data_IF_192652198089
#
_entry.id   IF_192652198089
#
_cell.length_a   1.000
_cell.length_b   1.000
_cell.length_c   1.000
_cell.angle_alpha   90.00
_cell.angle_beta   90.00
_cell.angle_gamma   90.00
#
_symmetry.space_group_name_H-M   'P 1'
#
loop_
_entity.id
_entity.type
_entity.pdbx_description
1 polymer ?
#
# COMPACT_ATOMS: atom_id res chain seq x y z
N UNK A 1 -30.46 -8.57 -0.82
CA UNK A 1 -29.96 -8.75 -1.77
C UNK A 1 -28.48 -8.97 -1.18
N UNK A 2 -27.68 -9.97 -1.51
CA UNK A 2 -25.96 -9.92 -1.70
C UNK A 2 -25.59 -10.07 -2.84
N UNK A 3 -24.89 -9.44 -3.91
CA UNK A 3 -24.78 -10.01 -5.15
C UNK A 3 -23.35 -10.45 -5.08
N UNK A 4 -22.95 -11.28 -5.94
CA UNK A 4 -21.53 -11.87 -6.16
C UNK A 4 -20.59 -11.30 -5.95
N UNK A 5 -19.78 -11.84 -4.63
CA UNK A 5 -18.94 -11.15 -4.62
C UNK A 5 -17.77 -11.65 -5.43
N UNK A 6 -17.09 -10.90 -6.65
CA UNK A 6 -16.24 -10.62 -7.10
C UNK A 6 -15.12 -10.89 -6.73
N UNK A 7 -14.76 -11.99 -6.62
CA UNK A 7 -12.99 -12.05 -5.88
C UNK A 7 -12.15 -11.95 -6.79
N UNK A 8 -11.70 -10.26 -6.82
CA UNK A 8 -11.36 -9.44 -7.77
C UNK A 8 -9.63 -10.65 -7.79
N UNK A 9 -9.06 -11.46 -7.96
CA UNK A 9 -7.67 -11.82 -8.02
C UNK A 9 -6.74 -11.16 -8.30
N UNK A 10 -6.39 -10.41 -7.68
CA UNK A 10 -5.12 -9.56 -7.55
C UNK A 10 -3.59 -10.48 -7.70
N UNK A 11 -3.03 -10.45 -8.94
CA UNK A 11 -1.28 -11.09 -9.36
C UNK A 11 -0.68 -10.12 -8.27
N UNK A 12 0.21 -10.98 -7.70
CA UNK A 12 1.39 -10.46 -6.63
C UNK A 12 2.19 -9.97 -7.80
N UNK A 13 2.46 -8.64 -7.83
CA UNK A 13 3.70 -7.95 -8.40
C UNK A 13 5.04 -8.85 -8.60
N UNK A 14 5.68 -8.95 -9.99
CA UNK A 14 7.26 -9.43 -9.78
C UNK A 14 7.94 -8.98 -9.03
N UNK A 15 7.84 -7.67 -8.56
CA UNK A 15 9.21 -6.82 -8.08
C UNK A 15 8.77 -7.42 -6.14
N UNK A 16 7.85 -7.94 -6.06
CA UNK A 16 6.73 -8.20 -4.29
C UNK A 16 8.40 -8.71 -3.80
N UNK A 17 8.76 -7.65 -2.63
CA UNK A 17 10.23 -8.55 -2.00
C UNK A 17 9.90 -9.50 -0.61
N UNK A 18 8.08 -9.42 -0.49
CA UNK A 18 7.68 -10.10 1.14
C UNK A 18 7.13 -11.23 0.95
N UNK A 19 7.28 -12.71 0.48
CA UNK A 19 6.90 -13.79 0.08
C UNK A 19 5.71 -14.27 0.97
N UNK A 20 5.36 -13.48 2.25
CA UNK A 20 4.11 -13.99 3.06
C UNK A 20 2.95 -12.92 3.33
N UNK A 21 3.45 -12.00 2.36
CA UNK A 21 2.73 -11.19 1.82
C UNK A 21 1.28 -10.97 1.03
N UNK A 22 -0.11 -11.23 1.28
CA UNK A 22 -1.31 -11.51 0.58
C UNK A 22 -1.27 -9.88 0.15
N UNK A 23 -1.92 -10.64 -0.93
CA UNK A 23 -2.30 -9.20 -1.73
C UNK A 23 -3.69 -9.18 -1.56
N UNK A 24 -4.23 -7.78 -1.69
CA UNK A 24 -4.99 -7.11 -0.92
C UNK A 24 -5.51 -5.66 -2.38
N UNK A 25 -4.91 -5.26 -2.98
CA UNK A 25 -5.20 -4.43 -4.13
C UNK A 25 -3.68 -4.05 -4.62
N UNK A 26 -4.18 -3.68 -6.36
CA UNK A 26 -2.48 -3.31 -7.14
C UNK A 26 -3.45 -2.63 -7.92
N UNK A 27 -2.37 -1.01 -8.61
CA UNK A 27 -2.24 -0.81 -9.67
C UNK A 27 -1.44 -1.24 -10.31
N UNK A 28 -1.69 -1.38 -10.89
CA UNK A 28 -1.04 -2.13 -12.68
C UNK A 28 -0.28 -3.85 -12.23
N UNK A 29 -1.45 -4.34 -12.98
CA UNK A 29 -0.69 -6.01 -12.81
C UNK A 29 0.29 -6.90 -13.65
N UNK A 30 0.85 -7.67 -13.04
CA UNK A 30 1.58 -8.68 -13.65
C UNK A 30 2.77 -8.53 -14.73
N UNK A 31 2.56 -7.31 -14.87
CA UNK A 31 3.84 -7.08 -15.99
C UNK A 31 4.80 -6.64 -15.57
N UNK A 32 6.39 -6.66 -16.08
CA UNK A 32 7.49 -5.85 -15.69
C UNK A 32 7.00 -4.20 -16.51
N UNK A 33 7.16 -3.24 -15.67
CA UNK A 33 7.38 -2.18 -15.60
C UNK A 33 7.70 -1.67 -17.06
N UNK A 34 7.62 -0.61 -17.98
CA UNK A 34 8.13 0.10 -18.74
C UNK A 34 8.62 1.10 -17.95
N UNK A 35 9.68 1.43 -18.81
CA UNK A 35 10.15 2.98 -18.04
C UNK A 35 9.57 4.05 -17.85
N UNK A 36 9.20 4.65 -16.94
CA UNK A 36 8.57 5.82 -16.64
C UNK A 36 6.91 5.20 -15.35
N UNK A 37 6.77 3.87 -15.49
CA UNK A 37 5.64 3.34 -15.35
C UNK A 37 6.10 3.24 -13.09
N UNK A 38 4.74 3.71 -12.85
CA UNK A 38 4.97 3.59 -11.11
C UNK A 38 3.43 2.79 -10.99
N UNK A 39 4.17 1.82 -9.29
CA UNK A 39 2.81 0.94 -9.25
C UNK A 39 3.15 1.18 -7.83
N UNK A 40 1.40 1.10 -7.40
CA UNK A 40 1.02 0.70 -5.92
C UNK A 40 0.57 -0.47 -5.57
N UNK A 41 0.57 -1.59 -4.72
CA UNK A 41 0.35 -2.32 -4.17
C UNK A 41 -0.03 -2.34 -2.37
N UNK A 42 -1.21 -3.06 -1.96
CA UNK A 42 -1.43 -3.36 -0.70
C UNK A 42 -1.62 -4.88 -0.41
N UNK A 43 -0.91 -4.78 0.71
CA UNK A 43 -1.22 -6.24 1.47
C UNK A 43 -1.07 -6.88 2.79
N UNK A 44 -1.63 -8.08 3.36
CA UNK A 44 -1.59 -8.37 4.22
C UNK A 44 -1.02 -9.45 4.81
N UNK A 45 0.18 -9.04 5.57
CA UNK A 45 0.86 -10.27 6.27
C UNK A 45 0.56 -11.55 7.53
N UNK A 46 0.64 -12.70 6.56
CA UNK A 46 0.48 -13.64 7.87
C UNK A 46 0.70 -14.19 9.37
N UNK A 47 1.63 -12.75 9.42
CA UNK A 47 2.23 -12.51 10.79
C UNK A 47 2.42 -11.62 10.78
N UNK A 48 2.50 -11.07 11.79
CA UNK A 48 2.87 -9.22 11.97
C UNK A 48 4.45 -8.92 12.62
N UNK A 49 5.03 -7.96 11.39
CA UNK A 49 5.86 -7.50 12.17
C UNK A 49 5.71 -6.74 13.58
N UNK A 50 6.36 -7.03 14.64
CA UNK A 50 6.64 -6.49 15.96
C UNK A 50 8.10 -5.93 16.19
N UNK A 51 8.02 -4.26 16.79
CA UNK A 51 9.18 -4.29 17.20
C UNK A 51 8.47 -3.14 17.76
N UNK A 52 10.02 -2.09 18.23
CA UNK A 52 9.76 -0.93 19.51
C UNK A 52 10.69 -0.21 18.74
N UNK A 53 10.13 1.06 18.69
CA UNK A 53 11.15 2.26 18.08
C UNK A 53 10.05 3.49 19.27
N UNK A 54 11.54 4.29 20.14
CA UNK A 54 11.14 5.62 20.98
C UNK A 54 10.44 5.28 21.98
N UNK A 55 10.39 3.96 22.57
CA UNK A 55 9.44 3.32 23.55
C UNK A 55 8.10 3.36 23.46
N UNK A 56 7.73 3.16 22.13
CA UNK A 56 6.66 2.46 21.81
C UNK A 56 6.84 1.20 21.19
N UNK A 57 5.49 0.65 21.44
CA UNK A 57 5.33 -0.48 20.23
C UNK A 57 5.14 -0.21 19.09
N UNK A 58 5.03 -1.34 18.23
CA UNK A 58 4.68 -1.25 17.01
C UNK A 58 4.17 -2.51 16.29
N UNK A 59 3.20 -2.99 15.67
CA UNK A 59 2.28 -4.15 15.55
C UNK A 59 2.12 -3.63 13.98
N UNK A 60 2.95 -4.53 13.22
CA UNK A 60 2.55 -3.89 11.86
C UNK A 60 2.42 -5.19 11.05
N UNK A 61 0.99 -5.79 10.43
CA UNK A 61 0.38 -6.71 9.75
C UNK A 61 0.34 -6.02 8.34
N UNK A 62 0.36 -5.07 7.66
CA UNK A 62 0.20 -4.49 6.63
C UNK A 62 1.26 -4.00 6.11
N UNK A 63 1.39 -4.18 4.43
CA UNK A 63 2.18 -3.41 3.82
C UNK A 63 1.84 -2.11 2.89
N UNK A 64 2.78 -1.57 2.28
CA UNK A 64 1.83 -0.43 1.14
C UNK A 64 3.26 -0.60 0.70
N UNK A 65 3.24 -0.85 -0.69
CA UNK A 65 4.36 -0.70 -1.60
C UNK A 65 4.25 0.28 -2.67
N UNK A 66 5.49 1.46 -2.81
CA UNK A 66 5.20 1.66 -4.12
C UNK A 66 6.93 1.54 -5.06
N UNK A 67 6.49 1.33 -6.29
CA UNK A 67 7.26 0.87 -7.15
C UNK A 67 7.74 1.70 -8.36
N UNK A 68 8.82 2.51 -7.74
CA UNK A 68 8.91 4.11 -8.87
C UNK A 68 10.23 3.43 -10.03
N UNK A 69 9.93 3.72 -10.69
CA UNK A 69 12.20 4.07 -11.34
C UNK A 69 12.79 3.67 -11.28
N UNK A 70 12.69 5.31 -10.44
CA UNK A 70 14.00 5.94 -10.04
C UNK A 70 14.66 5.18 -8.46
N UNK A 71 13.50 5.01 -7.66
CA UNK A 71 13.89 4.42 -6.67
C UNK A 71 13.41 3.02 -6.19
N UNK A 72 13.06 1.87 -7.13
CA UNK A 72 13.00 0.49 -7.11
C UNK A 72 11.70 0.80 -6.14
N UNK A 73 11.44 -0.31 -5.03
CA UNK A 73 10.58 -0.62 -4.37
C UNK A 73 10.66 -0.04 -3.05
N UNK A 74 10.13 0.75 -2.65
CA UNK A 74 9.75 1.41 -1.67
C UNK A 74 8.45 0.73 -0.53
N UNK A 75 8.94 -0.09 0.57
CA UNK A 75 8.09 -1.04 1.28
C UNK A 75 7.51 -0.36 2.80
N UNK A 76 6.02 0.28 3.13
CA UNK A 76 6.15 0.66 4.50
C UNK A 76 5.21 -0.49 4.89
N UNK A 77 5.74 -0.80 6.36
CA UNK A 77 5.25 -1.46 6.80
C UNK A 77 4.17 -0.78 8.22
N UNK A 78 2.96 -1.27 7.98
CA UNK A 78 1.64 -0.54 8.71
C UNK A 78 1.04 -1.19 9.15
N UNK A 79 0.49 -0.82 10.02
CA UNK A 79 -1.74 -0.98 10.33
C UNK A 79 -2.72 -0.76 9.95
N UNK A 80 -3.84 -1.04 10.06
CA UNK A 80 -5.16 -0.78 9.93
C UNK A 80 -5.42 1.13 10.25
N UNK A 81 -4.47 1.66 11.23
CA UNK A 81 -4.25 3.15 11.97
C UNK A 81 -4.09 3.70 10.99
N UNK A 82 -3.01 3.52 10.20
CA UNK A 82 -1.80 3.91 9.20
C UNK A 82 -2.52 4.58 8.23
N UNK A 83 -3.39 3.35 7.29
CA UNK A 83 -4.13 3.38 6.37
C UNK A 83 -5.22 4.45 6.60
N UNK A 84 -6.11 4.05 7.72
CA UNK A 84 -7.30 5.39 7.48
C UNK A 84 -6.06 7.05 7.85
N UNK A 85 -5.36 7.35 8.46
CA UNK A 85 -4.60 8.16 9.29
C UNK A 85 -4.05 8.44 7.47
N UNK A 86 -3.51 8.10 6.81
CA UNK A 86 -3.16 8.51 5.19
C UNK A 86 -4.32 8.80 4.39
N UNK A 87 -5.62 8.17 4.84
CA UNK A 87 -6.68 8.45 4.12
C UNK A 87 -7.16 10.24 4.44
N UNK A 88 -7.59 10.42 5.89
CA UNK A 88 -7.52 11.77 6.01
C UNK A 88 -6.21 12.82 5.66
N UNK A 89 -5.25 12.26 5.91
CA UNK A 89 -3.82 13.23 5.11
C UNK A 89 -4.17 13.67 3.94
N UNK A 90 -4.56 12.44 2.66
CA UNK A 90 -4.12 12.69 1.64
C UNK A 90 -5.71 13.97 1.23
N UNK A 91 -7.14 13.81 1.57
CA UNK A 91 -8.39 14.38 1.65
C UNK A 91 -8.10 15.77 2.20
N UNK A 92 -7.24 16.04 3.34
CA UNK A 92 -7.17 17.01 4.10
C UNK A 92 -6.03 17.95 3.33
N UNK A 93 -5.06 17.35 2.64
CA UNK A 93 -4.09 17.90 1.48
C UNK A 93 -4.66 18.15 0.31
N UNK A 94 -5.37 17.74 -0.59
CA UNK A 94 -6.37 17.94 -1.53
C UNK A 94 -7.62 18.93 -1.54
N UNK A 95 -8.03 19.21 -0.30
CA UNK A 95 -8.66 20.45 0.27
C UNK A 95 -8.17 21.63 0.11
N UNK A 96 -6.75 21.49 0.66
CA UNK A 96 -5.98 22.94 1.10
C UNK A 96 -5.80 23.21 -0.28
N UNK A 97 -5.16 22.30 -1.23
CA UNK A 97 -5.10 22.80 -2.69
C UNK A 97 -5.89 23.77 -3.34
N UNK A 98 -6.70 22.79 -3.43
CA UNK A 98 -8.40 23.52 -4.13
C UNK A 98 -8.63 24.83 -3.83
N UNK A 99 -8.39 24.97 -2.28
CA UNK A 99 -8.53 26.28 -1.75
C UNK A 99 -7.76 27.27 -2.23
N UNK A 100 -6.52 26.93 -2.45
CA UNK A 100 -5.24 27.69 -2.60
C UNK A 100 -5.24 28.01 -3.92
N UNK A 101 -6.19 27.36 -4.87
CA UNK A 101 -5.99 27.61 -6.41
C UNK A 101 -7.27 28.48 -6.84
N UNK A 102 -7.93 28.55 -5.82
CA UNK A 102 -9.08 29.73 -6.02
C UNK A 102 -8.90 31.48 -5.56
#
# INVERSE_FOLDING_TARGET
MSGPRVTEEFNRPWCCPEPRCRLVWNYQVGAAPTPGDSFVCFGEMAEPVAFTYDGSEHVNDLNHCDYTPLKGVIRWQENEDDWVAAQRFYATALRKLKAGRE
#
